data_IF_730027324340
#
_entry.id   IF_730027324340
#
_cell.length_a   1.000
_cell.length_b   1.000
_cell.length_c   1.000
_cell.angle_alpha   90.00
_cell.angle_beta   90.00
_cell.angle_gamma   90.00
#
_symmetry.space_group_name_H-M   'P 1'
#
loop_
_entity.id
_entity.type
_entity.pdbx_description
1 polymer ?
#
# COMPACT_ATOMS: atom_id res chain seq x y z
N UNK A 1 35.60 -64.19 19.44
CA UNK A 1 34.02 -63.75 19.82
C UNK A 1 34.26 -62.75 19.37
N UNK A 2 33.74 -62.29 18.24
CA UNK A 2 33.71 -60.50 17.84
C UNK A 2 32.34 -59.97 18.26
N UNK A 3 32.47 -59.16 18.87
CA UNK A 3 31.49 -58.17 19.53
C UNK A 3 31.38 -56.57 18.71
N UNK A 4 30.55 -56.52 17.58
CA UNK A 4 30.65 -55.10 17.19
C UNK A 4 29.91 -54.38 17.76
N UNK A 5 30.60 -53.12 18.06
CA UNK A 5 29.25 -51.80 18.92
C UNK A 5 29.05 -50.78 18.11
N UNK A 6 28.39 -51.14 17.24
CA UNK A 6 27.42 -49.99 16.50
C UNK A 6 27.23 -48.81 17.60
N UNK A 7 27.52 -47.40 16.94
CA UNK A 7 27.40 -46.64 17.10
C UNK A 7 26.34 -45.93 16.39
N UNK A 8 25.11 -45.22 17.27
CA UNK A 8 24.04 -44.82 16.78
C UNK A 8 23.99 -43.41 16.83
N UNK A 9 24.36 -42.94 15.88
CA UNK A 9 24.15 -41.26 15.19
C UNK A 9 22.81 -41.15 15.30
N UNK A 10 22.51 -40.04 16.57
CA UNK A 10 21.28 -39.63 15.98
C UNK A 10 21.68 -38.07 15.65
N UNK A 11 20.80 -37.98 14.38
CA UNK A 11 20.72 -36.65 13.53
C UNK A 11 19.72 -35.76 14.45
N UNK A 12 19.84 -34.82 15.22
CA UNK A 12 18.63 -34.12 15.64
C UNK A 12 18.29 -32.73 14.72
N UNK A 13 17.67 -33.27 13.43
CA UNK A 13 16.86 -32.43 12.61
C UNK A 13 16.47 -30.99 13.54
N UNK A 14 17.16 -29.95 13.87
CA UNK A 14 16.59 -28.82 13.95
C UNK A 14 15.71 -27.99 13.09
N UNK A 15 14.52 -28.40 13.11
CA UNK A 15 13.36 -27.38 12.57
C UNK A 15 13.27 -25.99 13.14
N UNK A 16 13.78 -25.20 12.33
CA UNK A 16 13.84 -23.67 12.50
C UNK A 16 12.28 -23.49 11.66
N UNK A 17 11.68 -23.07 13.06
CA UNK A 17 10.37 -22.57 13.23
C UNK A 17 10.09 -21.55 12.05
N UNK A 18 10.57 -21.34 11.10
CA UNK A 18 10.41 -20.02 9.86
C UNK A 18 9.10 -19.16 10.97
N UNK A 19 8.95 -18.46 11.74
CA UNK A 19 8.24 -17.33 11.86
C UNK A 19 7.69 -16.52 10.62
N UNK A 20 6.62 -16.91 10.44
CA UNK A 20 5.57 -15.85 9.00
C UNK A 20 5.39 -14.59 9.85
N UNK A 21 6.08 -13.63 9.79
CA UNK A 21 5.37 -12.38 10.31
C UNK A 21 4.68 -11.63 9.45
N UNK A 22 3.20 -12.24 10.25
CA UNK A 22 2.12 -11.69 9.36
C UNK A 22 2.04 -10.29 9.58
N UNK A 23 1.82 -9.50 8.21
CA UNK A 23 1.77 -8.18 8.27
C UNK A 23 0.14 -7.81 9.70
N UNK A 24 0.36 -7.16 10.69
CA UNK A 24 0.02 -7.12 12.13
C UNK A 24 -1.66 -6.46 11.97
N UNK A 25 -2.86 -6.86 12.20
CA UNK A 25 -4.06 -5.92 12.32
C UNK A 25 -3.36 -4.47 12.38
N UNK A 26 -4.40 -3.42 11.55
CA UNK A 26 -3.93 -2.18 12.05
C UNK A 26 -4.37 -1.45 12.93
N UNK A 27 -3.53 -1.27 14.05
CA UNK A 27 -3.82 -0.39 15.22
C UNK A 27 -4.33 0.77 15.16
N UNK A 28 -5.67 0.95 15.62
CA UNK A 28 -6.83 2.14 15.70
C UNK A 28 -5.81 3.37 16.75
N UNK A 29 -5.87 2.42 17.66
CA UNK A 29 -5.16 3.35 18.71
C UNK A 29 -3.72 4.07 18.53
N UNK A 30 -3.27 3.68 17.70
CA UNK A 30 -2.16 4.46 16.85
C UNK A 30 -2.39 5.55 15.48
N UNK A 31 -3.49 5.23 15.22
CA UNK A 31 -4.15 5.94 14.07
C UNK A 31 -3.62 5.08 12.67
N UNK A 32 -3.52 4.10 12.57
CA UNK A 32 -3.27 2.97 11.62
C UNK A 32 -5.14 2.82 11.06
N UNK A 33 -5.07 2.62 9.67
CA UNK A 33 -4.04 3.19 8.73
C UNK A 33 -4.26 4.56 8.78
N UNK A 34 -2.67 4.84 7.76
CA UNK A 34 -2.73 6.46 7.83
C UNK A 34 -3.16 6.67 6.45
N UNK A 35 -2.98 5.85 5.48
CA UNK A 35 -3.37 5.56 3.97
C UNK A 35 -3.75 4.32 3.52
N UNK A 36 -4.83 4.54 2.38
CA UNK A 36 -5.03 3.05 1.93
C UNK A 36 -5.06 3.32 0.36
N UNK A 37 -5.37 2.08 -0.47
CA UNK A 37 -5.72 2.15 -1.67
C UNK A 37 -6.68 1.30 -2.24
N UNK A 38 -6.87 1.32 -3.41
CA UNK A 38 -8.07 0.44 -3.82
C UNK A 38 -8.89 1.20 -4.85
N UNK A 39 -9.88 -0.05 -5.63
CA UNK A 39 -10.93 0.55 -6.09
C UNK A 39 -11.94 1.41 -5.77
N UNK A 40 -12.11 2.78 -6.23
CA UNK A 40 -13.34 3.80 -5.25
C UNK A 40 -14.99 3.12 -5.95
N UNK A 41 -15.41 2.98 -5.05
CA UNK A 41 -16.60 2.82 -6.39
C UNK A 41 -18.39 3.78 -4.78
N UNK A 42 -18.55 3.76 -5.98
CA UNK A 42 -19.99 5.24 -5.23
C UNK A 42 -21.25 3.96 -5.16
N UNK A 43 -21.91 3.96 -3.74
CA UNK A 43 -23.02 2.99 -3.84
C UNK A 43 -24.42 4.04 -3.06
N UNK A 44 -25.10 3.41 -3.47
CA UNK A 44 -26.37 4.26 -2.37
C UNK A 44 -27.07 3.22 -1.27
N UNK A 45 -26.81 3.03 -0.06
CA UNK A 45 -27.12 2.38 0.88
C UNK A 45 -28.89 2.93 1.73
N UNK A 46 -29.43 2.24 2.28
CA UNK A 46 -30.54 2.51 2.85
C UNK A 46 -30.07 2.68 4.29
N UNK A 47 -30.32 4.16 4.22
CA UNK A 47 -30.24 4.63 6.12
C UNK A 47 -31.81 4.53 6.36
N UNK A 48 -32.40 5.54 7.45
CA UNK A 48 -33.48 5.62 8.03
C UNK A 48 -34.76 5.56 7.56
N UNK A 49 -35.75 5.17 7.78
CA UNK A 49 -35.70 4.56 9.42
C UNK A 49 -35.53 3.04 9.59
N UNK A 50 -35.26 2.34 8.61
CA UNK A 50 -34.88 0.82 8.60
C UNK A 50 -33.66 0.40 8.51
N UNK A 51 -33.13 0.91 7.46
CA UNK A 51 -31.34 0.69 7.16
C UNK A 51 -31.82 -0.63 6.64
N UNK A 52 -33.14 -1.21 5.49
CA UNK A 52 -32.59 -2.46 4.77
C UNK A 52 -33.21 -2.34 3.31
N UNK A 53 -34.08 -1.42 3.16
CA UNK A 53 -34.69 -1.16 1.49
C UNK A 53 -34.90 0.22 1.24
N UNK A 54 -34.37 0.64 0.46
CA UNK A 54 -35.02 2.16 -0.41
C UNK A 54 -35.86 2.35 -1.12
N UNK A 55 -36.14 0.90 -1.53
CA UNK A 55 -37.61 0.59 -2.06
C UNK A 55 -38.38 0.23 -1.45
N UNK A 56 -38.91 0.49 -0.52
CA UNK A 56 -39.43 -0.17 0.90
C UNK A 56 -39.87 1.42 1.48
N UNK A 57 -39.08 2.08 1.15
CA UNK A 57 -39.30 3.30 2.04
C UNK A 57 -37.85 4.15 3.08
N UNK A 58 -37.31 3.13 2.88
CA UNK A 58 -35.86 3.84 3.60
C UNK A 58 -35.27 5.20 2.32
N UNK A 59 -34.41 6.39 3.37
CA UNK A 59 -33.76 7.11 2.68
C UNK A 59 -32.33 6.86 2.01
N UNK A 60 -32.64 7.20 0.92
CA UNK A 60 -31.05 6.72 0.33
C UNK A 60 -29.83 7.52 0.84
N UNK A 61 -28.91 6.40 1.42
CA UNK A 61 -27.73 7.51 1.66
C UNK A 61 -26.75 7.32 0.62
N UNK A 62 -25.75 8.22 -0.16
CA UNK A 62 -25.24 7.92 -0.83
C UNK A 62 -23.42 7.49 0.04
N UNK A 63 -22.77 6.83 -0.20
CA UNK A 63 -21.53 6.56 0.06
C UNK A 63 -20.42 6.04 -0.85
N UNK A 64 -19.13 6.45 -0.21
CA UNK A 64 -17.90 5.82 -0.85
C UNK A 64 -17.26 4.66 -0.26
N UNK A 65 -17.49 3.55 -0.95
CA UNK A 65 -16.62 2.42 -0.67
C UNK A 65 -15.09 2.26 -1.48
N UNK A 66 -14.18 2.02 -0.88
CA UNK A 66 -12.67 1.59 -1.31
C UNK A 66 -12.62 0.60 -1.17
N UNK A 67 -12.47 -0.41 -2.38
CA UNK A 67 -12.19 -2.10 -2.46
C UNK A 67 -10.85 -2.23 -2.28
N UNK A 68 -10.29 -2.55 -1.43
CA UNK A 68 -8.77 -2.94 -1.13
C UNK A 68 -8.20 -4.00 -2.03
N UNK A 69 -7.16 -4.53 -2.55
CA UNK A 69 -6.44 -5.68 -2.87
C UNK A 69 -6.21 -6.31 -2.32
N UNK A 70 -6.25 -6.33 -1.17
CA UNK A 70 -6.22 -7.38 -0.29
C UNK A 70 -6.90 -6.84 1.05
N UNK A 71 -7.78 -8.83 2.00
CA UNK A 71 -8.12 -8.18 3.14
C UNK A 71 -7.14 -7.12 3.94
N UNK A 72 -7.69 -6.76 4.99
CA UNK A 72 -6.94 -5.94 6.24
C UNK A 72 -7.86 -6.55 7.49
N UNK A 73 -7.41 -6.56 8.61
CA UNK A 73 -7.90 -6.62 10.12
C UNK A 73 -7.84 -5.10 10.82
N UNK A 74 -8.25 -5.09 12.41
CA UNK A 74 -8.13 -3.93 12.58
C UNK A 74 -8.32 -4.89 14.23
N UNK A 75 -7.57 -3.78 15.06
CA UNK A 75 -7.09 -3.98 16.77
C UNK A 75 -7.34 -2.54 17.35
N UNK A 76 -7.27 -2.79 18.58
CA UNK A 76 -6.51 -1.38 19.11
C UNK A 76 -7.87 -0.36 19.64
N UNK A 77 -9.07 -0.81 19.04
CA UNK A 77 -10.41 -0.22 19.53
C UNK A 77 -11.26 -1.28 20.13
N UNK A 78 -12.38 -1.12 20.76
CA UNK A 78 -13.61 -1.63 21.50
C UNK A 78 -14.19 -2.49 19.99
N UNK A 79 -14.67 -1.77 19.07
CA UNK A 79 -15.50 -2.26 17.86
C UNK A 79 -14.69 -3.38 16.71
N UNK A 80 -13.04 -2.83 17.21
CA UNK A 80 -11.93 -3.82 16.00
C UNK A 80 -11.90 -5.36 16.71
N UNK A 81 -12.76 -5.91 15.28
CA UNK A 81 -12.04 -7.61 15.47
C UNK A 81 -11.05 -8.05 15.19
N UNK A 82 -9.94 -8.84 15.46
CA UNK A 82 -8.47 -8.52 15.03
C UNK A 82 -8.83 -10.30 14.19
N UNK A 83 -9.71 -10.96 14.72
CA UNK A 83 -10.01 -12.41 13.62
C UNK A 83 -10.53 -12.30 12.28
N UNK A 84 -11.33 -10.94 12.71
CA UNK A 84 -12.15 -10.92 11.38
C UNK A 84 -11.63 -9.87 10.09
N UNK A 85 -11.13 -10.33 8.96
CA UNK A 85 -10.72 -9.70 7.59
C UNK A 85 -11.79 -9.25 6.41
N UNK A 86 -11.55 -7.84 6.24
CA UNK A 86 -12.45 -7.46 5.62
C UNK A 86 -11.15 -7.06 3.79
N UNK A 87 -12.43 -6.46 3.13
CA UNK A 87 -11.56 -5.58 1.88
C UNK A 87 -11.99 -4.41 1.60
N UNK A 88 -13.18 -3.60 2.23
CA UNK A 88 -14.18 -2.74 2.07
C UNK A 88 -14.20 -1.32 2.88
N UNK A 89 -14.23 -0.31 2.33
CA UNK A 89 -13.82 0.16 3.53
C UNK A 89 -14.63 1.52 2.82
N UNK A 90 -15.04 2.52 4.04
CA UNK A 90 -16.38 3.59 3.88
C UNK A 90 -15.52 4.37 4.03
N UNK A 91 -15.56 5.67 2.96
CA UNK A 91 -14.93 6.82 2.60
C UNK A 91 -15.55 7.82 3.01
N UNK A 92 -15.03 8.43 4.27
CA UNK A 92 -15.73 9.89 4.44
C UNK A 92 -15.08 11.11 4.19
N UNK A 93 -15.62 11.77 2.94
CA UNK A 93 -14.64 13.16 2.71
C UNK A 93 -14.62 14.24 3.73
N UNK A 94 -13.71 14.91 3.64
CA UNK A 94 -13.59 16.01 4.88
C UNK A 94 -13.42 17.43 4.22
N UNK A 95 -13.50 19.03 4.80
CA UNK A 95 -13.70 20.03 3.96
C UNK A 95 -12.85 19.95 3.33
N UNK A 96 -11.55 19.32 3.40
CA UNK A 96 -10.48 19.07 2.43
C UNK A 96 -10.76 18.76 0.84
N UNK A 97 -11.64 17.29 1.04
CA UNK A 97 -12.18 16.61 -0.28
C UNK A 97 -13.25 16.83 -0.44
N UNK A 98 -14.00 17.86 0.03
CA UNK A 98 -15.79 17.62 -0.17
C UNK A 98 -16.04 17.80 -1.42
N UNK A 99 -16.62 16.72 -2.61
CA UNK A 99 -16.69 16.52 -3.81
C UNK A 99 -16.16 15.69 -4.52
N UNK A 100 -14.95 15.63 -4.18
CA UNK A 100 -13.23 15.09 -4.62
C UNK A 100 -13.08 13.65 -5.29
N UNK A 101 -14.15 12.91 -4.57
CA UNK A 101 -14.14 11.06 -4.64
C UNK A 101 -14.98 11.61 -5.75
N UNK A 102 -16.09 12.25 -5.90
CA UNK A 102 -17.20 12.14 -6.71
C UNK A 102 -16.78 11.76 -7.91
N UNK A 103 -15.07 12.65 -8.35
CA UNK A 103 -14.69 12.79 -9.76
C UNK A 103 -13.53 11.08 -9.85
N UNK A 104 -13.44 10.46 -9.29
CA UNK A 104 -12.68 9.24 -8.97
C UNK A 104 -13.65 7.78 -8.89
N UNK A 105 -14.69 8.08 -9.12
CA UNK A 105 -15.59 6.73 -9.17
C UNK A 105 -15.30 6.21 -10.23
N UNK A 106 -15.38 4.40 -10.17
CA UNK A 106 -14.57 3.67 -10.70
C UNK A 106 -13.18 3.80 -11.04
N UNK A 107 -12.59 4.05 -10.41
CA UNK A 107 -10.85 4.03 -10.73
C UNK A 107 -10.39 3.53 -9.42
N UNK A 108 -9.16 3.02 -9.87
CA UNK A 108 -8.05 2.77 -8.28
C UNK A 108 -7.84 4.36 -7.98
N UNK A 109 -7.61 4.40 -6.78
CA UNK A 109 -6.94 5.49 -5.83
C UNK A 109 -6.37 5.07 -4.53
N UNK A 110 -5.33 6.13 -4.55
CA UNK A 110 -4.95 5.96 -3.29
C UNK A 110 -5.20 7.23 -1.84
N UNK A 111 -5.13 6.95 -1.11
CA UNK A 111 -6.38 8.35 -0.03
C UNK A 111 -5.54 8.32 1.28
N UNK A 112 -5.08 9.27 1.53
CA UNK A 112 -4.63 9.66 2.98
C UNK A 112 -5.35 9.56 3.85
N UNK A 113 -5.20 9.27 5.11
CA UNK A 113 -6.17 9.96 5.92
C UNK A 113 -6.08 10.44 7.35
N UNK A 114 -7.13 11.18 7.81
CA UNK A 114 -6.65 12.37 8.75
C UNK A 114 -6.98 11.28 9.81
N UNK A 115 -7.74 10.44 10.04
CA UNK A 115 -8.41 9.27 11.12
C UNK A 115 -9.81 8.61 10.11
N UNK A 116 -9.36 7.42 11.14
CA UNK A 116 -9.86 6.00 11.06
C UNK A 116 -10.62 5.66 12.32
N UNK A 117 -11.38 4.51 12.15
CA UNK A 117 -12.66 4.20 13.49
C UNK A 117 -13.09 3.01 12.80
N UNK A 118 -13.17 1.58 13.92
CA UNK A 118 -14.06 1.13 13.20
C UNK A 118 -15.59 0.94 13.24
N UNK A 119 -16.23 0.38 13.21
CA UNK A 119 -18.28 0.61 12.57
C UNK A 119 -18.57 0.33 13.81
N UNK A 120 -19.13 1.02 14.49
CA UNK A 120 -20.42 0.94 15.73
C UNK A 120 -21.52 1.21 15.58
N UNK A 121 -22.35 1.45 14.13
CA UNK A 121 -23.54 2.28 14.14
C UNK A 121 -24.03 1.47 12.75
N UNK A 122 -25.34 1.57 12.90
CA UNK A 122 -25.87 1.06 11.49
C UNK A 122 -25.84 2.48 10.35
N UNK A 123 -25.08 3.31 10.92
CA UNK A 123 -25.12 4.72 9.60
C UNK A 123 -23.71 4.27 9.02
N UNK A 124 -23.04 3.22 9.42
CA UNK A 124 -21.41 2.94 9.01
C UNK A 124 -21.65 1.76 8.69
N UNK A 125 -21.34 1.92 6.91
CA UNK A 125 -21.75 0.37 6.03
C UNK A 125 -20.48 -0.11 6.05
N UNK A 126 -19.22 -0.21 6.27
CA UNK A 126 -18.20 -0.97 6.62
C UNK A 126 -17.15 -1.11 7.63
N UNK A 127 -16.83 -2.01 7.67
CA UNK A 127 -15.75 -2.51 9.21
C UNK A 127 -14.92 -1.21 9.37
N UNK A 128 -14.38 -0.65 8.35
CA UNK A 128 -13.57 0.81 8.49
C UNK A 128 -14.42 1.34 8.08
N UNK A 129 -14.71 2.88 8.77
CA UNK A 129 -14.76 3.75 8.48
C UNK A 129 -13.69 5.08 8.33
N UNK A 130 -13.48 5.92 7.18
CA UNK A 130 -12.24 6.36 7.21
C UNK A 130 -12.15 7.70 6.38
N UNK A 131 -11.62 9.02 7.41
CA UNK A 131 -11.47 10.33 6.63
C UNK A 131 -10.67 11.09 5.85
N UNK A 132 -10.70 11.69 4.96
CA UNK A 132 -10.41 11.64 3.67
C UNK A 132 -9.58 12.94 2.91
N UNK A 133 -8.23 13.09 3.57
CA UNK A 133 -7.67 14.67 3.71
C UNK A 133 -6.82 14.66 2.24
N UNK A 134 -6.61 13.89 1.12
CA UNK A 134 -6.29 13.84 0.19
C UNK A 134 -6.16 12.57 -0.62
N UNK A 135 -6.88 12.53 -2.03
CA UNK A 135 -7.01 11.83 -2.75
C UNK A 135 -5.93 12.08 -3.93
N UNK A 136 -5.31 10.88 -4.60
CA UNK A 136 -4.17 10.54 -5.80
C UNK A 136 -4.62 9.47 -6.72
N UNK A 137 -4.65 9.66 -7.96
CA UNK A 137 -5.24 8.62 -8.80
C UNK A 137 -3.62 8.02 -9.52
N UNK A 138 -4.07 6.74 -10.21
CA UNK A 138 -2.61 6.48 -10.97
C UNK A 138 -3.16 6.73 -12.25
N UNK A 139 -2.42 7.77 -12.47
CA UNK A 139 -2.39 8.15 -13.88
C UNK A 139 -3.13 9.93 -13.91
N UNK A 140 -3.65 10.06 -12.62
CA UNK A 140 -3.85 11.74 -12.39
C UNK A 140 -2.10 12.65 -12.79
N UNK A 141 -1.47 12.48 -13.37
CA UNK A 141 0.02 12.87 -13.64
C UNK A 141 -0.01 13.80 -14.21
N UNK A 142 -1.15 14.47 -14.36
CA UNK A 142 -0.89 15.92 -15.15
C UNK A 142 -0.11 17.60 -13.93
N UNK A 143 0.01 16.90 -12.83
CA UNK A 143 0.71 17.42 -12.07
C UNK A 143 2.11 17.36 -12.12
N UNK A 144 1.92 16.14 -12.35
CA UNK A 144 3.36 15.28 -12.21
C UNK A 144 4.11 15.57 -13.59
N UNK A 145 3.71 15.74 -14.60
CA UNK A 145 4.09 15.95 -15.87
C UNK A 145 4.96 16.91 -15.97
N UNK A 146 6.49 16.77 -16.30
CA UNK A 146 7.89 17.73 -16.70
C UNK A 146 8.13 17.62 -15.34
N UNK A 147 7.64 17.41 -13.95
CA UNK A 147 7.85 17.45 -12.52
C UNK A 147 9.36 15.93 -12.30
N UNK A 148 10.04 15.98 -11.26
CA UNK A 148 11.03 14.36 -10.87
C UNK A 148 9.75 13.89 -10.50
N UNK A 149 8.26 13.70 -10.03
CA UNK A 149 7.73 12.50 -9.84
C UNK A 149 7.05 12.01 -11.12
N UNK A 150 7.55 11.84 -12.42
CA UNK A 150 7.39 11.67 -13.04
C UNK A 150 8.36 10.61 -13.36
N UNK A 151 9.74 11.10 -13.34
CA UNK A 151 11.14 9.93 -13.15
C UNK A 151 10.58 8.81 -11.76
N UNK A 152 10.23 9.63 -10.57
CA UNK A 152 10.39 8.19 -9.73
C UNK A 152 8.87 7.44 -9.94
N UNK A 153 7.64 7.70 -10.69
CA UNK A 153 6.91 7.11 -11.27
C UNK A 153 7.50 5.95 -12.39
N UNK A 154 8.02 6.66 -13.21
CA UNK A 154 8.25 5.47 -14.09
C UNK A 154 9.88 4.64 -13.89
N UNK A 155 10.28 5.15 -12.88
CA UNK A 155 11.16 3.93 -11.80
C UNK A 155 10.24 2.91 -11.27
N UNK A 156 9.16 3.14 -10.71
CA UNK A 156 8.62 1.93 -9.65
C UNK A 156 7.50 1.29 -11.13
N UNK A 157 7.32 2.01 -12.06
CA UNK A 157 6.82 1.02 -13.07
C UNK A 157 7.98 0.42 -13.63
N UNK A 158 9.08 0.42 -14.24
CA UNK A 158 9.74 -0.34 -14.52
C UNK A 158 10.00 -1.61 -13.55
N UNK A 159 10.31 -0.72 -12.19
CA UNK A 159 10.10 -2.36 -11.32
C UNK A 159 9.68 -3.41 -11.13
N UNK A 160 7.72 -2.84 -10.96
CA UNK A 160 6.82 -3.29 -11.34
C UNK A 160 6.65 -4.71 -12.06
N UNK A 161 7.15 -4.15 -13.40
CA UNK A 161 6.87 -4.92 -14.81
C UNK A 161 8.45 -5.63 -14.87
N UNK A 162 9.32 -5.89 -13.46
CA UNK A 162 10.44 -6.73 -13.20
C UNK A 162 12.19 -6.31 -14.46
N UNK A 163 11.85 -4.88 -14.77
CA UNK A 163 12.97 -4.14 -16.03
C UNK A 163 13.56 -3.55 -15.29
N UNK A 164 14.46 -3.83 -14.99
CA UNK A 164 15.43 -3.61 -13.74
C UNK A 164 16.84 -2.57 -14.55
N UNK A 165 16.84 -3.05 -16.15
CA UNK A 165 17.89 -2.21 -17.15
C UNK A 165 17.07 -0.85 -17.25
N UNK A 166 15.55 -0.52 -17.72
CA UNK A 166 14.73 0.83 -17.49
C UNK A 166 14.75 1.20 -16.45
N UNK A 167 14.68 0.53 -15.09
CA UNK A 167 14.41 1.09 -13.84
C UNK A 167 15.69 1.84 -12.95
N UNK A 168 16.70 1.26 -13.77
CA UNK A 168 18.06 1.80 -13.26
C UNK A 168 18.36 2.76 -14.02
N UNK A 169 17.94 3.26 -15.47
CA UNK A 169 18.33 4.49 -16.44
C UNK A 169 17.50 5.58 -15.83
N UNK A 170 17.10 5.67 -15.02
CA UNK A 170 16.11 6.39 -13.95
C UNK A 170 16.73 6.89 -12.47
N UNK A 171 18.02 6.31 -12.10
CA UNK A 171 19.06 6.65 -11.58
C UNK A 171 20.30 7.36 -11.56
N UNK A 172 20.71 8.02 -10.95
CA UNK A 172 22.01 9.01 -11.01
C UNK A 172 23.23 8.24 -11.67
N UNK A 173 23.65 8.22 -12.21
CA UNK A 173 24.69 7.35 -12.91
C UNK A 173 25.60 6.23 -12.33
N UNK A 174 25.89 7.02 -10.97
CA UNK A 174 26.96 7.18 -10.09
C UNK A 174 26.85 5.87 -9.47
N UNK A 175 25.25 5.52 -9.16
CA UNK A 175 24.70 4.40 -8.38
C UNK A 175 24.27 3.09 -8.84
N UNK A 176 24.14 3.40 -10.23
CA UNK A 176 23.68 2.04 -10.81
C UNK A 176 25.42 1.42 -11.58
N UNK A 177 26.75 1.71 -11.44
CA UNK A 177 27.36 0.79 -11.66
C UNK A 177 27.62 -0.50 -10.87
N UNK A 178 27.32 -0.62 -9.57
CA UNK A 178 27.30 -1.85 -8.55
C UNK A 178 26.25 -1.38 -7.78
N UNK A 179 26.04 -2.47 -7.04
CA UNK A 179 25.22 -2.52 -5.66
C UNK A 179 23.51 -2.18 -6.10
N UNK A 180 22.68 -1.98 -5.66
CA UNK A 180 21.20 -2.28 -4.93
C UNK A 180 20.44 -1.45 -6.28
N UNK A 181 21.26 -0.17 -6.46
CA UNK A 181 20.66 0.06 -8.41
C UNK A 181 20.86 -0.09 -9.36
N UNK A 182 22.20 -1.34 -9.42
CA UNK A 182 22.53 -1.82 -10.81
C UNK A 182 21.15 -2.60 -11.42
N UNK A 183 21.28 -2.76 -12.74
CA UNK A 183 20.26 -3.35 -13.46
C UNK A 183 19.70 -4.81 -12.99
N UNK A 184 21.17 -5.37 -12.99
CA UNK A 184 20.76 -6.63 -12.54
C UNK A 184 20.41 -7.37 -11.00
N UNK A 185 21.13 -6.51 -9.84
CA UNK A 185 20.62 -6.71 -8.64
C UNK A 185 18.61 -5.65 -8.60
N UNK A 186 17.85 -4.82 -9.30
CA UNK A 186 17.09 -4.33 -9.23
C UNK A 186 16.14 -5.68 -9.84
N UNK A 187 16.45 -6.49 -11.00
CA UNK A 187 16.22 -7.47 -11.33
C UNK A 187 15.80 -8.43 -11.27
N UNK A 188 17.47 -9.19 -10.16
CA UNK A 188 17.37 -10.15 -9.26
C UNK A 188 16.09 -10.42 -8.16
N UNK A 189 16.32 -8.82 -7.40
CA UNK A 189 15.17 -8.81 -6.39
C UNK A 189 13.12 -8.62 -6.85
N UNK A 190 13.25 -8.05 -8.05
CA UNK A 190 12.12 -7.82 -7.65
C UNK A 190 11.61 -8.98 -8.85
N UNK A 191 12.18 -9.70 -9.29
CA UNK A 191 11.33 -11.09 -10.31
C UNK A 191 11.22 -12.76 -9.13
N UNK A 192 11.67 -12.42 -7.90
CA UNK A 192 11.58 -13.21 -7.25
C UNK A 192 10.14 -12.95 -5.75
N UNK A 193 9.70 -11.82 -6.60
CA UNK A 193 8.93 -11.54 -5.55
C UNK A 193 7.10 -12.28 -5.65
N UNK A 194 6.32 -12.78 -5.04
CA UNK A 194 5.24 -13.69 -5.33
C UNK A 194 4.23 -12.99 -5.36
N UNK A 195 4.04 -11.51 -5.56
CA UNK A 195 2.89 -10.70 -6.00
C UNK A 195 4.08 -9.32 -6.52
N UNK A 196 4.20 -8.94 -7.83
CA UNK A 196 4.50 -8.19 -8.19
C UNK A 196 4.67 -6.93 -6.97
N UNK A 197 5.46 -5.86 -7.08
CA UNK A 197 5.43 -4.29 -6.78
C UNK A 197 3.84 -3.52 -7.71
N UNK A 198 3.49 -2.82 -6.86
CA UNK A 198 2.39 -1.88 -7.11
C UNK A 198 2.93 -0.67 -5.91
N UNK A 199 3.17 0.34 -7.02
CA UNK A 199 3.27 1.61 -6.28
C UNK A 199 1.49 2.13 -6.16
N UNK A 200 1.75 2.41 -4.85
CA UNK A 200 0.23 3.10 -4.37
C UNK A 200 0.00 4.63 -5.16
N UNK A 201 1.47 5.42 -4.28
CA UNK A 201 1.12 7.12 -4.20
C UNK A 201 3.10 7.57 -4.35
N UNK A 202 2.77 8.68 -4.60
CA UNK A 202 3.98 9.98 -4.62
C UNK A 202 3.84 10.75 -4.79
N UNK A 203 4.17 11.34 -2.87
CA UNK A 203 3.83 12.55 -2.60
C UNK A 203 4.81 13.84 -2.39
N UNK A 204 5.04 14.76 -3.44
CA UNK A 204 5.43 15.74 -3.00
C UNK A 204 5.89 16.24 -1.16
N UNK A 205 7.08 16.11 -1.07
CA UNK A 205 7.37 16.73 0.64
C UNK A 205 8.28 17.62 0.80
N UNK A 206 9.09 18.35 -0.62
CA UNK A 206 9.81 19.16 -0.14
C UNK A 206 10.15 19.50 -1.92
N UNK A 207 11.25 20.37 -2.16
CA UNK A 207 11.94 20.76 -3.74
C UNK A 207 11.94 19.23 -4.51
N UNK A 208 13.34 18.73 -3.70
CA UNK A 208 13.17 17.71 -4.14
C UNK A 208 13.35 16.09 -3.41
N UNK A 209 12.54 16.46 -2.40
CA UNK A 209 11.88 15.12 -2.03
C UNK A 209 10.67 14.63 -2.23
N UNK A 210 10.06 13.24 -2.37
CA UNK A 210 9.44 12.63 -2.02
C UNK A 210 9.14 11.33 -1.27
N UNK A 211 7.78 11.49 -1.25
CA UNK A 211 7.68 9.94 0.01
C UNK A 211 6.96 9.18 -1.34
N UNK A 212 7.06 8.06 -1.07
CA UNK A 212 6.37 6.90 -1.79
C UNK A 212 5.89 5.88 -0.94
N UNK A 213 4.78 5.33 -1.47
CA UNK A 213 4.37 4.24 -0.70
C UNK A 213 3.87 3.18 -1.45
N UNK A 214 4.68 2.04 -1.72
CA UNK A 214 4.44 0.37 -2.76
C UNK A 214 3.72 -0.67 -1.55
N UNK A 215 3.29 -1.43 -2.28
CA UNK A 215 3.01 -3.05 -1.70
C UNK A 215 3.90 -4.09 -2.94
N UNK A 216 4.00 -5.00 -2.07
CA UNK A 216 4.74 -6.05 -2.49
C UNK A 216 4.34 -7.37 -1.77
N UNK A 217 4.33 -9.02 -2.33
CA UNK A 217 4.67 -10.23 -1.58
C UNK A 217 5.79 -10.85 -2.21
N UNK A 218 6.25 -11.17 -0.52
CA UNK A 218 7.86 -12.05 -0.71
C UNK A 218 7.50 -13.21 0.36
N UNK A 219 7.11 -14.36 -0.57
CA UNK A 219 6.64 -15.57 0.07
C UNK A 219 5.85 -15.40 0.63
N UNK A 220 5.24 -15.13 2.07
CA UNK A 220 4.67 -15.18 2.58
C UNK A 220 4.51 -13.63 3.26
N UNK A 221 5.91 -13.16 3.38
CA UNK A 221 5.66 -11.43 3.82
C UNK A 221 5.32 -11.04 2.93
N UNK A 222 3.88 -9.86 3.58
CA UNK A 222 3.55 -9.16 2.72
C UNK A 222 4.36 -8.11 3.36
N UNK A 223 4.56 -6.85 2.00
CA UNK A 223 5.55 -5.24 2.36
C UNK A 223 4.53 -4.79 1.62
N UNK A 224 3.94 -3.37 3.07
CA UNK A 224 3.76 -1.97 2.30
C UNK A 224 4.48 -0.68 3.04
N UNK A 225 5.06 -0.62 2.13
CA UNK A 225 6.32 -0.12 2.04
C UNK A 225 6.01 1.46 1.93
N UNK A 226 7.35 2.31 2.23
CA UNK A 226 7.15 3.54 2.95
C UNK A 226 8.45 3.93 2.39
N UNK A 227 8.81 4.74 1.94
CA UNK A 227 10.09 5.43 0.94
C UNK A 227 10.22 6.69 0.64
N UNK A 228 11.19 7.08 1.34
CA UNK A 228 11.99 9.14 0.98
C UNK A 228 12.89 9.05 -0.07
N UNK A 229 12.14 9.62 -1.12
CA UNK A 229 13.32 9.61 -2.36
C UNK A 229 13.86 10.80 -3.13
N UNK A 230 14.78 11.00 -3.11
CA UNK A 230 15.50 12.20 -3.13
C UNK A 230 15.93 12.67 -4.78
N UNK A 231 15.93 13.19 -5.05
CA UNK A 231 15.87 13.64 -6.98
C UNK A 231 16.67 14.66 -6.71
N UNK A 232 17.60 14.61 -8.01
CA UNK A 232 18.18 15.45 -8.78
C UNK A 232 18.19 15.81 -10.10
N UNK A 233 18.43 17.38 -10.67
CA UNK A 233 18.09 17.60 -12.11
C UNK A 233 19.64 17.65 -12.31
N UNK A 234 20.26 17.28 -13.32
CA UNK A 234 21.50 17.37 -14.45
C UNK A 234 20.83 17.42 -15.56
N UNK A 235 21.45 18.71 -16.50
CA UNK A 235 21.33 18.85 -17.55
C UNK A 235 19.90 19.13 -18.24
N UNK A 236 19.02 19.47 -17.22
CA UNK A 236 17.41 19.19 -17.30
C UNK A 236 17.17 18.33 -17.44
N UNK A 237 17.26 17.04 -16.87
CA UNK A 237 16.67 15.75 -16.37
C UNK A 237 17.06 15.48 -15.13
N UNK A 238 15.67 14.94 -14.72
CA UNK A 238 15.54 14.32 -13.30
C UNK A 238 16.13 12.95 -13.01
N UNK A 239 16.73 12.74 -12.03
CA UNK A 239 17.21 11.16 -11.54
C UNK A 239 16.70 11.33 -10.33
N UNK A 240 16.39 10.34 -9.62
CA UNK A 240 16.36 9.79 -8.27
C UNK A 240 18.12 9.50 -8.07
N UNK A 241 18.58 10.24 -6.70
CA UNK A 241 19.42 10.55 -6.39
C UNK A 241 19.50 9.44 -5.17
N UNK A 242 18.78 9.24 -4.59
CA UNK A 242 18.42 8.48 -3.33
C UNK A 242 17.29 7.87 -2.77
N UNK A 243 17.30 6.78 -2.23
CA UNK A 243 15.56 6.25 -1.92
C UNK A 243 16.22 5.65 -0.13
N UNK A 244 15.58 5.96 0.54
CA UNK A 244 15.34 5.44 2.06
C UNK A 244 14.52 5.09 2.72
N UNK A 245 14.24 3.91 2.56
CA UNK A 245 12.88 3.28 3.60
C UNK A 245 12.85 3.91 4.70
N UNK A 246 11.29 4.08 4.81
CA UNK A 246 11.04 4.94 6.07
C UNK A 246 10.28 4.01 7.10
N UNK A 247 9.74 2.83 6.42
CA UNK A 247 9.11 1.17 7.34
C UNK A 247 9.77 0.44 6.80
N UNK A 248 10.19 -0.51 7.83
CA UNK A 248 10.42 -1.76 7.26
C UNK A 248 9.45 -2.82 6.60
N UNK A 249 9.64 -2.80 5.71
CA UNK A 249 9.76 -4.00 4.73
C UNK A 249 11.19 -4.51 4.80
#
# INVERSE_FOLDING_TARGET
MYMHTGKLVFLLALFAASSTAQAGCYDLSKAEPRQLAGLLSYRIFAGPPNFEDVQKGDTPEPGFILKLATPICLQGDEFADPAASFDEVQLVETEQTAGTLAKYKQQNIAVTLERAMAAHTGHHHRPLVAWVTSISAPGDSAEEYGTAASTIRAFYLALAAVDGDTASNFVVAEKRISGPFSAHALTRFYRNLTEPLQLINIQPSGKDQFKVRYTFKNGNARCDGEAAVTTTKRKGVDFINGIKALNGC
#
